data_IF_686327703734
#
_entry.id   IF_686327703734
#
_cell.length_a   1.000
_cell.length_b   1.000
_cell.length_c   1.000
_cell.angle_alpha   90.00
_cell.angle_beta   90.00
_cell.angle_gamma   90.00
#
_symmetry.space_group_name_H-M   'P 1'
#
loop_
_entity.id
_entity.type
_entity.pdbx_description
1 polymer ?
#
# COMPACT_ATOMS: atom_id res chain seq x y z
N UNK A 1 -2.67 -12.36 0.06
CA UNK A 1 -2.50 -12.59 -1.70
C UNK A 1 -2.85 -11.94 -2.42
N UNK A 2 -4.18 -11.50 -2.73
CA UNK A 2 -4.71 -10.90 -3.51
C UNK A 2 -3.52 -9.00 -3.34
N UNK A 3 -3.79 -8.83 -2.15
CA UNK A 3 -2.62 -7.26 -1.85
C UNK A 3 -1.54 -7.20 -3.29
N UNK A 4 -0.33 -8.22 -2.90
CA UNK A 4 0.80 -8.45 -3.68
C UNK A 4 0.96 -8.69 -4.87
N UNK A 5 -0.23 -9.24 -5.57
CA UNK A 5 -0.62 -9.29 -6.92
C UNK A 5 -1.09 -8.70 -7.66
N UNK A 6 -1.76 -7.64 -7.10
CA UNK A 6 -2.55 -6.84 -7.70
C UNK A 6 -1.30 -5.22 -7.49
N UNK A 7 -0.14 -5.55 -6.69
CA UNK A 7 0.89 -4.18 -7.42
C UNK A 7 2.59 -5.08 -8.23
N UNK A 8 2.19 -6.80 -7.83
CA UNK A 8 3.62 -6.66 -8.09
C UNK A 8 3.17 -7.18 -9.89
N UNK A 9 2.36 -8.26 -10.12
CA UNK A 9 2.01 -8.76 -11.23
C UNK A 9 1.07 -7.55 -11.99
N UNK A 10 0.95 -6.35 -12.03
CA UNK A 10 0.78 -5.36 -12.95
C UNK A 10 1.39 -4.30 -13.07
N UNK A 11 2.11 -3.94 -14.40
CA UNK A 11 3.21 -3.32 -14.80
C UNK A 11 2.64 -1.26 -13.99
N UNK A 12 1.60 -1.36 -14.17
CA UNK A 12 1.28 0.16 -13.84
C UNK A 12 1.18 0.15 -12.47
N UNK A 13 0.79 -0.78 -11.79
CA UNK A 13 0.87 -0.80 -10.17
C UNK A 13 2.18 -0.77 -9.55
N UNK A 14 3.14 -1.47 -9.97
CA UNK A 14 4.38 -1.67 -9.73
C UNK A 14 4.62 -0.42 -10.06
N UNK A 15 4.67 -0.05 -11.19
CA UNK A 15 5.67 1.65 -11.55
C UNK A 15 5.00 2.69 -10.52
N UNK A 16 3.84 2.50 -10.28
CA UNK A 16 2.98 3.44 -9.11
C UNK A 16 3.90 3.38 -8.07
N UNK A 17 4.08 2.40 -7.41
CA UNK A 17 4.60 1.89 -5.62
C UNK A 17 6.25 2.05 -6.11
N UNK A 18 6.78 1.98 -7.28
CA UNK A 18 8.31 2.50 -7.48
C UNK A 18 8.36 3.94 -7.16
N UNK A 19 7.70 4.74 -7.95
CA UNK A 19 7.99 5.95 -7.62
C UNK A 19 7.49 6.98 -6.38
N UNK A 20 6.32 5.91 -5.94
CA UNK A 20 5.83 6.83 -4.43
C UNK A 20 7.09 6.08 -3.54
N UNK A 21 7.90 5.25 -3.92
CA UNK A 21 8.73 5.05 -2.95
C UNK A 21 10.15 5.22 -3.46
N UNK A 22 10.24 6.20 -4.54
CA UNK A 22 12.08 6.15 -5.51
C UNK A 22 12.46 7.17 -4.03
N UNK A 23 12.40 7.83 -3.68
CA UNK A 23 12.54 9.05 -2.17
C UNK A 23 13.32 8.89 -1.14
N UNK A 24 12.50 7.43 -0.81
CA UNK A 24 12.61 6.70 0.37
C UNK A 24 13.84 6.58 1.13
N UNK A 25 14.38 7.25 1.86
CA UNK A 25 16.02 6.71 2.54
C UNK A 25 15.73 5.44 3.38
N UNK A 26 16.71 4.70 3.79
CA UNK A 26 17.15 3.31 4.11
C UNK A 26 16.63 4.12 5.90
N UNK A 27 16.86 5.12 6.47
CA UNK A 27 16.76 5.71 7.58
C UNK A 27 15.16 5.48 7.80
N UNK A 28 14.32 6.01 6.56
CA UNK A 28 12.90 6.12 6.79
C UNK A 28 12.39 4.83 6.80
N UNK A 29 12.71 3.74 5.71
CA UNK A 29 12.26 2.83 5.70
C UNK A 29 12.89 2.03 7.16
N UNK A 30 13.93 2.20 7.41
CA UNK A 30 13.90 1.22 8.66
C UNK A 30 13.17 1.98 9.83
N UNK A 31 12.75 3.25 10.14
CA UNK A 31 11.77 3.96 11.16
C UNK A 31 10.76 3.22 11.11
N UNK A 32 10.03 3.40 9.83
CA UNK A 32 8.86 2.50 9.27
C UNK A 32 8.24 0.95 9.97
N UNK A 33 9.73 0.32 9.63
CA UNK A 33 9.91 -1.09 10.31
C UNK A 33 9.51 -1.61 11.75
N UNK A 34 10.30 -0.59 12.22
CA UNK A 34 10.33 -0.09 13.70
C UNK A 34 9.33 0.33 14.75
N UNK A 35 8.73 0.81 13.58
CA UNK A 35 7.31 1.99 14.58
C UNK A 35 5.99 1.20 14.48
N UNK A 36 6.18 0.72 13.20
CA UNK A 36 4.43 0.15 12.75
C UNK A 36 3.95 -1.07 13.39
N UNK A 37 5.42 -1.93 13.92
CA UNK A 37 4.48 -2.53 15.13
C UNK A 37 3.63 -2.38 16.35
N UNK A 38 4.12 -1.17 16.83
CA UNK A 38 3.37 -0.42 18.03
C UNK A 38 2.15 0.18 17.38
N UNK A 39 2.76 1.41 16.52
CA UNK A 39 1.37 2.39 15.69
C UNK A 39 0.59 1.87 14.72
N UNK A 40 1.14 1.08 13.80
CA UNK A 40 0.08 0.25 13.17
C UNK A 40 -0.03 1.46 11.68
N UNK A 41 -1.37 2.10 11.14
CA UNK A 41 -1.16 2.78 10.21
C UNK A 41 -1.49 4.40 11.33
N UNK A 42 -1.20 4.63 12.09
CA UNK A 42 -0.89 5.82 13.18
C UNK A 42 0.05 5.74 13.01
N UNK A 43 1.19 5.33 12.70
CA UNK A 43 2.39 5.74 12.69
C UNK A 43 2.93 7.22 11.80
N UNK A 44 3.58 7.74 12.29
CA UNK A 44 3.98 9.25 11.61
C UNK A 44 4.61 9.25 10.17
N UNK A 45 4.54 9.56 9.40
CA UNK A 45 5.63 9.26 8.28
C UNK A 45 5.48 10.93 7.35
N UNK A 46 6.61 11.84 7.24
CA UNK A 46 6.62 12.70 6.29
C UNK A 46 5.65 13.52 6.90
N UNK A 47 5.04 14.46 6.37
CA UNK A 47 3.71 15.20 6.50
C UNK A 47 2.22 15.03 6.42
N UNK A 48 2.28 13.41 7.33
CA UNK A 48 0.95 12.77 7.68
C UNK A 48 1.23 11.41 8.12
N UNK A 49 0.23 10.19 8.03
CA UNK A 49 -0.05 8.88 8.44
C UNK A 49 0.83 8.11 7.42
N UNK A 50 1.09 7.28 7.87
CA UNK A 50 1.62 5.55 7.27
C UNK A 50 -0.18 5.52 6.47
N UNK A 51 -1.38 5.94 7.21
CA UNK A 51 -2.41 5.30 6.64
C UNK A 51 -2.86 5.93 5.09
N UNK A 52 -2.20 7.47 5.08
CA UNK A 52 -2.47 7.94 3.81
C UNK A 52 -1.85 6.94 2.65
N UNK A 53 -0.29 6.95 2.85
CA UNK A 53 0.81 5.99 1.73
C UNK A 53 0.23 4.55 1.67
N UNK A 54 -0.94 4.44 2.91
CA UNK A 54 -1.65 2.54 2.48
C UNK A 54 -2.87 2.78 2.09
N UNK A 55 -3.76 4.03 1.89
CA UNK A 55 -4.91 4.46 0.78
C UNK A 55 -4.15 4.23 -0.54
N UNK A 56 -3.13 4.83 -0.76
CA UNK A 56 -2.88 5.14 -2.34
C UNK A 56 -2.15 3.41 -2.92
N UNK A 57 -1.50 2.73 -1.82
CA UNK A 57 -0.58 1.34 -2.06
C UNK A 57 -2.25 0.42 -2.46
N UNK A 58 -3.09 0.89 -1.42
CA UNK A 58 -4.10 -0.42 -1.74
C UNK A 58 -5.14 -0.08 -3.26
N UNK A 59 -5.38 1.35 -3.80
CA UNK A 59 -6.10 1.61 -4.50
C UNK A 59 -4.95 1.03 -6.10
N UNK A 60 -3.53 1.39 -5.62
CA UNK A 60 -2.59 0.63 -6.89
C UNK A 60 -3.57 -1.09 -6.79
N UNK A 61 -2.89 -1.42 -5.70
CA UNK A 61 -3.23 -2.91 -5.81
C UNK A 61 -4.62 -3.56 -6.50
N UNK A 62 -5.92 -2.55 -5.95
CA UNK A 62 -7.34 -2.41 -6.30
C UNK A 62 -6.92 -2.68 -7.98
N UNK A 63 -6.90 -1.88 -8.49
CA UNK A 63 -6.50 -1.07 -10.27
C UNK A 63 -5.75 -1.78 -10.63
N UNK A 64 -4.37 -2.89 -10.07
CA UNK A 64 -4.02 -4.16 -11.19
C UNK A 64 -4.83 -5.28 -10.54
N UNK A 65 -5.69 -5.73 -9.68
CA UNK A 65 -6.21 -6.60 -10.20
C UNK A 65 -7.40 -6.66 -11.01
N UNK A 66 -7.81 -5.25 -10.98
CA UNK A 66 -9.12 -4.67 -12.17
C UNK A 66 -8.43 -5.52 -13.59
N UNK A 67 -7.45 -4.65 -13.95
CA UNK A 67 -6.47 -4.85 -15.35
C UNK A 67 -6.02 -6.54 -15.43
N UNK A 68 -6.10 -7.19 -14.40
CA UNK A 68 -5.87 -8.75 -14.41
C UNK A 68 -6.96 -9.40 -15.07
N UNK A 69 -8.24 -8.72 -14.71
CA UNK A 69 -9.70 -9.19 -15.26
C UNK A 69 -10.12 -10.53 -14.73
N UNK A 70 -9.70 -11.22 -13.45
CA UNK A 70 -10.48 -12.26 -12.85
C UNK A 70 -11.14 -11.91 -12.07
N UNK A 71 -11.85 -10.91 -11.28
CA UNK A 71 -12.52 -10.45 -10.67
C UNK A 71 -12.26 -10.72 -9.41
N UNK A 72 -10.93 -10.39 -8.73
CA UNK A 72 -10.05 -10.81 -7.63
C UNK A 72 -10.27 -9.60 -6.65
N UNK A 73 -10.71 -8.62 -6.93
CA UNK A 73 -10.74 -7.02 -6.07
C UNK A 73 -11.22 -7.49 -4.72
N UNK A 74 -12.76 -8.16 -4.99
CA UNK A 74 -13.36 -8.52 -3.54
C UNK A 74 -12.56 -9.17 -2.24
N UNK A 75 -11.10 -9.25 -2.59
CA UNK A 75 -10.61 -9.77 -1.68
C UNK A 75 -9.60 -8.84 -0.75
N UNK A 76 -9.87 -7.49 -1.54
CA UNK A 76 -9.13 -6.48 -0.84
C UNK A 76 -10.35 -5.42 -0.03
N UNK A 77 -11.49 -5.79 -0.18
CA UNK A 77 -12.77 -5.38 0.67
C UNK A 77 -12.36 -5.42 2.12
N UNK A 78 -11.60 -6.33 3.00
CA UNK A 78 -11.79 -6.38 4.27
C UNK A 78 -10.29 -5.12 4.32
N UNK A 79 -8.91 -5.07 3.68
CA UNK A 79 -8.26 -4.32 3.83
C UNK A 79 -8.48 -2.89 3.34
N UNK A 80 -9.19 -2.67 2.28
CA UNK A 80 -9.80 -1.76 2.59
C UNK A 80 -10.64 -0.51 3.15
N UNK A 81 -11.21 -1.74 3.93
CA UNK A 81 -12.53 -0.66 5.80
C UNK A 81 -10.94 -0.12 6.48
N UNK A 82 -10.27 -1.35 6.66
CA UNK A 82 -8.65 -1.45 7.73
C UNK A 82 -8.00 0.21 7.24
N UNK A 83 -7.94 0.09 5.59
CA UNK A 83 -6.86 1.41 5.42
C UNK A 83 -8.33 3.03 5.49
N UNK A 84 -8.85 2.69 5.31
CA UNK A 84 -10.21 3.84 5.57
C UNK A 84 -10.50 4.16 7.36
N UNK A 85 -10.35 3.22 8.34
CA UNK A 85 -10.48 3.67 9.58
C UNK A 85 -9.04 4.33 10.03
N UNK A 86 -8.05 3.42 9.63
CA UNK A 86 -6.61 3.48 10.48
C UNK A 86 -6.40 3.27 11.73
#
# INVERSE_FOLDING_TARGET
>A
PAFWVGILYDDVSLQNVLDMTADWTAEERQMLRNKVPVSGLKTPFRDGLLKHVAQEVVSFAKDGLERRGYKETGFLNEVTEVVRTG
#
